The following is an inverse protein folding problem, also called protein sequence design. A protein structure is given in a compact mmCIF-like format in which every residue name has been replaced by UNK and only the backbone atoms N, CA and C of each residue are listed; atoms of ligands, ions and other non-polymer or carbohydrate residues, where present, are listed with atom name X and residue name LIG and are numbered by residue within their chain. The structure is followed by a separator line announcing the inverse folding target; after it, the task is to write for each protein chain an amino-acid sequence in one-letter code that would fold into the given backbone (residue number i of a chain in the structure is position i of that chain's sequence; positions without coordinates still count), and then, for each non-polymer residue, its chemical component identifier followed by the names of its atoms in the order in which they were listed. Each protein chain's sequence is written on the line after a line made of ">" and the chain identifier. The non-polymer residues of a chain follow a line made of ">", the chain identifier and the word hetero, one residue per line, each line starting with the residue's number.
data_IF_524585907202
#
_entry.id   IF_524585907202
#
_cell.length_a   1.000
_cell.length_b   1.000
_cell.length_c   1.000
_cell.angle_alpha   90.00
_cell.angle_beta   90.00
_cell.angle_gamma   90.00
#
_symmetry.space_group_name_H-M   'P 1'
#
loop_
_entity.id
_entity.type
_entity.pdbx_description
1 polymer ?
#
# COMPACT_ATOMS: atom_id res chain seq x y z
N UNK A 1 -1.61 6.68 20.49
CA UNK A 1 -2.90 7.51 19.60
C UNK A 1 -2.18 8.03 18.49
N UNK A 2 -3.34 7.49 17.64
CA UNK A 2 -3.20 7.48 15.91
C UNK A 2 -3.32 9.31 15.29
N UNK A 3 -2.32 9.31 14.61
CA UNK A 3 -2.15 10.64 13.67
C UNK A 3 -3.29 11.09 13.22
N UNK A 4 -3.98 12.20 13.21
CA UNK A 4 -4.70 12.76 12.19
C UNK A 4 -4.48 12.91 10.87
N UNK A 5 -5.32 13.53 9.45
CA UNK A 5 -4.36 13.93 8.31
C UNK A 5 -5.62 14.80 7.92
N UNK A 6 -5.14 15.57 7.10
CA UNK A 6 -5.93 16.37 6.42
C UNK A 6 -6.10 16.44 4.88
N UNK A 7 -7.58 17.07 4.67
CA UNK A 7 -7.35 17.53 2.79
C UNK A 7 -7.76 18.66 2.50
N UNK A 8 -7.01 19.22 1.21
CA UNK A 8 -6.57 20.75 0.41
C UNK A 8 -7.93 21.22 1.04
N UNK A 9 -9.59 20.88 1.38
CA UNK A 9 -10.41 21.77 1.71
C UNK A 9 -10.38 21.60 2.94
N UNK A 10 -10.33 22.58 3.65
CA UNK A 10 -10.31 23.62 4.60
C UNK A 10 -11.27 23.58 5.50
N UNK A 11 -11.45 22.80 6.88
CA UNK A 11 -12.20 22.12 7.76
C UNK A 11 -12.14 20.93 8.23
N UNK A 12 -11.89 19.98 7.34
CA UNK A 12 -11.83 18.22 7.76
C UNK A 12 -10.61 17.91 7.97
N UNK A 13 -10.41 17.60 9.55
CA UNK A 13 -9.23 16.89 10.18
C UNK A 13 -10.25 15.64 10.09
N UNK A 14 -9.34 14.44 9.57
CA UNK A 14 -9.85 13.18 9.22
C UNK A 14 -9.30 12.27 10.72
N UNK A 15 -10.32 11.01 10.79
CA UNK A 15 -9.80 10.22 11.83
C UNK A 15 -8.68 9.06 11.03
N UNK A 16 -8.13 8.40 12.08
CA UNK A 16 -7.28 6.80 12.17
C UNK A 16 -7.73 6.43 11.14
N UNK A 17 -6.59 6.02 10.30
CA UNK A 17 -6.94 4.70 9.04
C UNK A 17 -7.13 3.88 9.59
N UNK A 18 -8.08 2.67 9.15
CA UNK A 18 -7.69 0.90 9.53
C UNK A 18 -7.57 0.68 7.64
N UNK A 19 -6.84 -0.53 7.62
CA UNK A 19 -6.59 -0.85 6.59
C UNK A 19 -7.26 -2.53 7.36
N UNK A 20 -8.30 -2.79 6.20
CA UNK A 20 -8.59 -4.40 6.02
C UNK A 20 -7.58 -5.05 5.31
N UNK A 21 -7.59 -6.08 6.04
CA UNK A 21 -6.52 -7.29 5.77
C UNK A 21 -7.76 -8.44 5.35
N UNK A 22 -7.01 -9.44 4.39
CA UNK A 22 -7.92 -10.79 4.16
C UNK A 22 -7.27 -11.36 4.23
N UNK A 23 -7.82 -12.79 4.91
CA UNK A 23 -6.93 -13.92 4.89
C UNK A 23 -7.37 -14.74 3.50
N UNK A 24 -6.56 -15.23 2.29
CA UNK A 24 -6.81 -15.49 1.20
C UNK A 24 -6.34 -17.04 0.78
N UNK A 25 -6.61 -18.32 0.59
CA UNK A 25 -6.05 -19.63 0.03
C UNK A 25 -6.76 -19.58 -1.36
N UNK A 26 -5.72 -19.46 -2.54
CA UNK A 26 -5.64 -19.45 -4.04
C UNK A 26 -4.64 -20.36 -4.25
N UNK A 27 -5.01 -21.81 -4.72
CA UNK A 27 -4.25 -22.69 -5.34
C UNK A 27 -3.84 -23.59 -4.40
N UNK A 28 -4.51 -23.74 -3.45
CA UNK A 28 -3.22 -24.20 -1.90
C UNK A 28 -2.37 -22.99 -1.40
N UNK A 29 -1.85 -22.05 -1.51
CA UNK A 29 -1.48 -21.11 -1.06
C UNK A 29 -2.01 -20.11 -0.55
N UNK A 30 -1.86 -19.72 0.67
CA UNK A 30 -2.37 -18.91 1.61
C UNK A 30 -1.66 -17.59 1.98
N UNK A 31 -2.35 -16.63 1.52
CA UNK A 31 -1.91 -15.31 1.55
C UNK A 31 -2.61 -14.61 2.60
N UNK A 32 -2.04 -12.95 2.81
CA UNK A 32 -2.48 -12.02 3.74
C UNK A 32 -2.24 -10.94 2.38
N UNK A 33 -3.68 -10.42 2.59
CA UNK A 33 -3.36 -8.71 1.30
C UNK A 33 -4.26 -7.91 2.07
N UNK A 34 -3.77 -6.99 2.25
CA UNK A 34 -3.80 -5.35 2.88
C UNK A 34 -4.49 -4.56 1.71
N UNK A 35 -5.72 -3.93 1.73
CA UNK A 35 -6.24 -2.39 0.95
C UNK A 35 -5.61 -1.29 1.72
N UNK A 36 -4.83 -0.95 0.89
CA UNK A 36 -4.22 0.36 1.66
C UNK A 36 -4.38 1.74 0.76
N UNK A 37 -5.38 2.63 1.64
CA UNK A 37 -5.16 4.20 1.30
C UNK A 37 -4.25 5.25 2.19
N UNK A 38 -3.83 5.68 1.49
CA UNK A 38 -2.65 6.75 2.60
C UNK A 38 -2.90 8.02 2.32
N UNK A 39 -2.57 8.64 3.36
CA UNK A 39 -3.04 9.99 3.36
C UNK A 39 -2.55 10.74 2.18
N UNK A 40 -3.16 12.10 1.55
CA UNK A 40 -2.33 12.74 0.50
C UNK A 40 -0.99 13.46 0.46
N UNK A 41 -0.39 13.24 -0.34
CA UNK A 41 0.52 13.94 -0.55
C UNK A 41 1.86 13.25 0.09
N UNK A 42 2.39 12.29 0.09
CA UNK A 42 3.01 10.70 0.26
C UNK A 42 3.76 11.54 1.72
N UNK A 43 5.05 10.91 1.45
CA UNK A 43 5.87 11.16 2.62
C UNK A 43 6.71 12.75 3.04
N UNK A 44 5.90 13.77 1.64
CA UNK A 44 6.48 15.02 1.72
C UNK A 44 5.13 15.69 2.65
N UNK A 45 3.87 15.06 3.08
CA UNK A 45 2.85 15.84 3.47
C UNK A 45 2.23 16.75 2.59
N UNK A 46 2.67 16.76 1.53
CA UNK A 46 1.48 17.34 0.47
C UNK A 46 1.62 19.13 0.80
N UNK A 47 1.97 19.57 -0.48
CA UNK A 47 2.01 21.40 0.08
C UNK A 47 1.08 21.92 0.24
N UNK A 48 -0.34 21.36 -0.52
CA UNK A 48 -1.56 21.88 -0.16
C UNK A 48 -2.24 21.84 0.80
N UNK A 49 -1.16 21.36 1.90
CA UNK A 49 -1.46 21.06 3.31
C UNK A 49 -0.71 21.78 4.10
N UNK A 50 0.15 22.35 3.69
CA UNK A 50 1.28 22.99 4.64
C UNK A 50 2.11 21.54 5.09
N UNK A 51 2.35 20.58 4.45
CA UNK A 51 3.14 19.29 4.88
C UNK A 51 2.75 18.56 5.58
N UNK A 52 1.70 18.77 6.06
CA UNK A 52 0.90 18.03 7.46
C UNK A 52 0.46 16.96 7.67
N UNK A 53 0.26 16.18 6.48
CA UNK A 53 0.33 15.17 6.07
C UNK A 53 1.61 14.02 6.53
N UNK A 54 2.86 14.52 6.55
CA UNK A 54 3.60 13.75 6.67
C UNK A 54 3.53 12.83 7.57
N UNK A 55 3.42 13.24 8.42
CA UNK A 55 3.25 12.20 10.20
C UNK A 55 2.15 11.15 10.07
N UNK A 56 0.86 11.40 9.61
CA UNK A 56 0.35 10.37 9.30
C UNK A 56 0.13 9.45 8.35
N UNK A 57 1.42 9.80 7.35
CA UNK A 57 1.52 8.95 6.32
C UNK A 57 2.56 8.15 6.59
N UNK A 58 3.66 8.30 7.35
CA UNK A 58 4.88 7.81 8.16
C UNK A 58 3.83 6.51 8.96
N UNK A 59 2.80 6.92 9.77
CA UNK A 59 2.10 6.16 10.34
C UNK A 59 1.63 5.12 9.57
N UNK A 60 1.39 5.36 8.11
CA UNK A 60 0.74 4.20 7.60
C UNK A 60 1.31 3.12 6.88
N UNK A 61 2.83 3.74 6.94
CA UNK A 61 4.16 2.96 6.26
C UNK A 61 4.16 1.67 7.53
N UNK A 62 4.44 2.82 8.93
CA UNK A 62 4.89 1.27 9.96
C UNK A 62 3.67 0.65 10.43
N UNK A 63 2.40 1.17 10.41
CA UNK A 63 1.51 0.11 10.00
C UNK A 63 1.69 -1.39 8.97
N UNK A 64 1.76 -1.06 7.67
CA UNK A 64 2.09 -1.89 7.06
C UNK A 64 3.06 -3.03 7.47
N UNK A 65 4.41 -2.17 7.82
CA UNK A 65 5.76 -2.97 8.19
C UNK A 65 5.16 -3.42 9.93
N UNK A 66 4.65 -2.80 10.53
CA UNK A 66 4.68 -3.74 11.16
C UNK A 66 3.07 -4.56 11.12
N UNK A 67 2.78 -4.85 10.59
CA UNK A 67 1.86 -5.89 10.05
C UNK A 67 2.17 -7.12 9.09
N UNK A 68 3.59 -6.67 8.10
CA UNK A 68 4.40 -7.94 7.78
C UNK A 68 5.00 -8.43 8.65
N UNK A 69 5.92 -7.49 9.40
CA UNK A 69 6.99 -7.88 10.09
C UNK A 69 6.01 -9.52 11.49
N UNK A 70 4.89 -8.79 11.84
CA UNK A 70 4.04 -9.61 12.24
C UNK A 70 3.16 -11.28 11.91
N UNK A 71 3.50 -11.03 10.65
CA UNK A 71 3.44 -12.37 10.15
C UNK A 71 3.90 -12.80 8.65
N UNK A 72 5.48 -13.66 9.19
CA UNK A 72 6.07 -13.72 8.46
C UNK A 72 5.91 -14.57 7.19
N UNK A 73 5.20 -15.87 7.43
CA UNK A 73 4.22 -16.66 6.77
C UNK A 73 2.44 -16.54 6.90
N UNK A 74 1.78 -16.63 6.33
CA UNK A 74 2.15 -16.65 4.73
C UNK A 74 2.43 -14.65 4.44
N UNK A 75 3.06 -15.22 3.25
CA UNK A 75 3.01 -13.36 2.60
C UNK A 75 2.13 -12.32 2.87
N UNK A 76 2.92 -11.01 3.23
CA UNK A 76 1.71 -10.56 3.12
C UNK A 76 2.12 -9.17 1.54
N UNK A 77 1.01 -8.87 1.42
CA UNK A 77 0.60 -7.99 0.25
C UNK A 77 -0.26 -6.60 0.62
N UNK A 78 0.49 -5.57 0.62
CA UNK A 78 -0.04 -4.31 0.79
C UNK A 78 -0.36 -3.79 -0.72
N UNK A 79 -1.63 -3.63 -1.20
CA UNK A 79 -1.91 -3.02 -2.79
C UNK A 79 -2.85 -1.51 -1.88
N UNK A 80 -3.15 -0.77 -3.20
CA UNK A 80 -3.81 0.81 -3.26
C UNK A 80 -3.77 1.76 -3.17
N UNK A 81 -4.11 2.75 -3.30
CA UNK A 81 -3.43 4.57 -2.53
C UNK A 81 -2.43 4.45 -2.16
N UNK A 82 -1.09 4.64 -2.16
CA UNK A 82 -0.05 4.82 -1.32
C UNK A 82 -0.27 6.54 -1.44
N UNK A 83 -0.83 7.52 -1.85
CA UNK A 83 -0.29 8.34 -2.24
C UNK A 83 1.11 9.29 -2.21
N UNK A 84 1.94 8.63 -2.85
CA UNK A 84 3.43 8.44 -2.88
C UNK A 84 3.69 7.86 -4.18
N UNK A 85 4.37 8.14 -4.97
CA UNK A 85 5.15 7.53 -6.20
C UNK A 85 6.34 6.39 -6.01
N UNK A 86 5.71 5.59 -7.24
CA UNK A 86 6.72 4.10 -6.01
C UNK A 86 8.36 4.27 -6.31
N UNK A 87 9.10 5.40 -6.71
CA UNK A 87 10.16 5.34 -6.49
C UNK A 87 10.56 5.80 -4.56
N UNK A 88 9.26 7.20 -4.28
CA UNK A 88 9.47 7.00 -3.00
C UNK A 88 8.70 6.09 -2.06
N UNK A 89 7.89 5.08 -2.82
CA UNK A 89 7.69 4.53 -1.78
C UNK A 89 8.77 3.27 -1.14
N UNK A 90 9.76 3.18 -2.66
CA UNK A 90 10.63 2.26 -2.66
C UNK A 90 12.14 2.66 -1.75
N UNK A 91 12.25 3.74 -1.62
CA UNK A 91 13.28 4.66 -0.77
C UNK A 91 12.92 4.10 0.74
N UNK A 92 11.30 4.86 0.58
CA UNK A 92 10.31 4.37 2.22
C UNK A 92 10.28 3.09 2.97
N UNK A 93 10.29 2.01 2.04
CA UNK A 93 9.99 1.39 2.56
C UNK A 93 11.40 -0.24 1.58
N UNK A 94 12.50 0.28 2.41
CA UNK A 94 13.68 -0.90 2.50
C UNK A 94 13.26 -2.07 2.89
N UNK A 95 13.69 -3.14 2.13
CA UNK A 95 13.39 -4.61 2.15
C UNK A 95 12.01 -5.03 1.54
N UNK A 96 11.28 -4.05 1.03
CA UNK A 96 10.06 -4.33 -0.19
C UNK A 96 10.30 -3.66 -0.98
N UNK A 97 9.36 -4.86 -2.08
CA UNK A 97 9.29 -4.87 -3.21
C UNK A 97 8.10 -4.40 -3.75
N UNK A 98 8.33 -3.17 -4.43
CA UNK A 98 7.42 -2.03 -4.82
C UNK A 98 7.20 -2.05 -6.72
N UNK A 99 6.01 -2.90 -6.71
CA UNK A 99 5.07 -2.83 -8.15
C UNK A 99 4.30 -1.23 -8.47
N UNK A 100 4.80 -1.21 -9.52
CA UNK A 100 4.49 0.31 -9.72
C UNK A 100 3.28 -0.15 -10.42
N UNK A 101 2.24 0.41 -10.29
CA UNK A 101 1.07 0.76 -10.62
C UNK A 101 0.10 1.86 -11.11
N UNK A 102 -0.83 2.14 -11.47
CA UNK A 102 -1.33 3.65 -11.93
C UNK A 102 -1.41 5.27 -10.59
N UNK A 103 -0.49 6.26 -11.18
CA UNK A 103 -0.26 7.31 -10.38
C UNK A 103 0.41 7.20 -9.12
N UNK A 104 -0.23 6.84 -8.16
CA UNK A 104 0.55 6.54 -6.83
C UNK A 104 -0.33 5.29 -6.51
N UNK A 105 -1.07 4.32 -6.80
CA UNK A 105 -1.68 3.07 -7.00
C UNK A 105 -0.75 1.93 -6.74
N UNK A 106 0.27 1.40 -6.08
CA UNK A 106 0.89 0.63 -5.95
C UNK A 106 0.73 -0.64 -5.25
N UNK A 107 1.60 -1.73 -4.89
CA UNK A 107 1.60 -3.31 -4.59
C UNK A 107 2.87 -3.11 -4.19
N UNK A 108 2.97 -3.89 -3.14
CA UNK A 108 4.13 -3.91 -2.32
C UNK A 108 4.17 -5.37 -1.54
N UNK A 109 4.98 -6.30 -1.01
CA UNK A 109 5.74 -7.24 -0.45
C UNK A 109 6.68 -7.47 0.22
N UNK A 110 7.27 -8.03 1.06
CA UNK A 110 8.70 -8.45 1.43
C UNK A 110 9.45 -8.90 0.22
N UNK A 111 10.50 -8.57 0.15
CA UNK A 111 11.71 -8.86 -1.03
C UNK A 111 11.91 -10.59 -0.35
N UNK A 112 12.02 -10.85 1.25
CA UNK A 112 12.74 -11.92 1.15
C UNK A 112 11.52 -13.31 1.29
N UNK A 113 10.45 -12.68 0.99
CA UNK A 113 9.45 -13.78 0.42
C UNK A 113 9.15 -14.43 -0.66
N UNK A 114 9.97 -14.46 -1.73
CA UNK A 114 9.83 -14.53 -2.94
C UNK A 114 8.55 -14.52 -3.44
N UNK A 115 7.68 -13.50 -3.22
CA UNK A 115 6.94 -12.86 -4.25
C UNK A 115 7.29 -12.31 -5.11
N UNK A 116 6.88 -12.37 -6.55
CA UNK A 116 6.63 -11.60 -7.23
C UNK A 116 5.33 -10.71 -7.37
N UNK A 117 5.62 -9.71 -8.20
CA UNK A 117 4.37 -8.90 -8.36
C UNK A 117 4.54 -7.99 -9.67
N UNK A 118 3.20 -7.73 -10.38
CA UNK A 118 3.39 -7.62 -12.11
C UNK A 118 1.71 -7.03 -11.81
N UNK A 119 2.56 -5.84 -12.65
CA UNK A 119 1.21 -4.71 -13.30
C UNK A 119 0.58 -5.66 -14.17
N UNK A 120 -1.23 -5.81 -13.76
CA UNK A 120 -1.74 -6.33 -15.00
C UNK A 120 -2.68 -4.95 -15.66
N UNK A 121 -2.15 -4.39 -17.15
CA UNK A 121 -3.08 -3.60 -18.10
C UNK A 121 -4.44 -3.33 -17.61
N UNK A 122 -5.50 -2.92 -17.70
CA UNK A 122 -6.31 -2.65 -17.43
C UNK A 122 -7.33 -3.06 -18.52
N UNK A 123 -7.11 -3.38 -19.67
CA UNK A 123 -7.55 -3.97 -20.92
C UNK A 123 -7.19 -5.74 -20.54
N UNK A 124 -6.23 -6.09 -19.71
CA UNK A 124 -5.91 -7.30 -19.58
C UNK A 124 -6.66 -8.01 -18.45
N UNK A 125 -7.14 -7.15 -17.47
CA UNK A 125 -7.55 -7.32 -16.25
C UNK A 125 -9.34 -7.92 -16.22
N UNK A 126 -9.10 -9.46 -15.75
CA UNK A 126 -10.24 -10.54 -15.72
C UNK A 126 -11.10 -10.02 -14.74
N UNK A 127 -11.01 -8.69 -14.44
CA UNK A 127 -12.52 -8.44 -13.46
C UNK A 127 -12.12 -6.63 -13.78
N UNK A 128 -13.05 -5.86 -14.76
CA UNK A 128 -13.01 -4.89 -15.04
C UNK A 128 -13.83 -3.69 -14.18
N UNK A 129 -13.74 -3.01 -13.26
CA UNK A 129 -13.72 -2.15 -12.34
C UNK A 129 -12.58 -1.21 -11.66
N UNK A 130 -11.29 -1.67 -11.79
CA UNK A 130 -10.51 -1.52 -11.01
C UNK A 130 -9.43 -0.34 -11.66
N UNK A 131 -9.18 0.39 -10.75
CA UNK A 131 -7.99 2.03 -11.19
C UNK A 131 -6.42 1.15 -11.37
N UNK A 132 -6.21 0.12 -10.45
CA UNK A 132 -4.86 -0.73 -10.80
C UNK A 132 -5.06 -2.25 -10.90
N UNK A 133 -4.84 -2.60 -11.68
CA UNK A 133 -4.70 -4.65 -11.03
C UNK A 133 -3.26 -5.20 -10.98
N UNK A 134 -3.33 -6.05 -10.02
CA UNK A 134 -1.89 -6.50 -9.54
C UNK A 134 -1.95 -8.38 -10.06
N UNK A 135 -0.88 -8.92 -10.39
CA UNK A 135 -0.95 -10.33 -10.51
C UNK A 135 0.22 -10.50 -9.43
N UNK A 136 0.22 -11.53 -8.41
CA UNK A 136 1.24 -11.95 -7.38
C UNK A 136 0.79 -13.15 -7.42
N UNK A 137 2.38 -13.66 -7.16
CA UNK A 137 2.83 -15.08 -6.81
C UNK A 137 4.26 -15.88 -5.83
N UNK A 138 4.00 -16.56 -5.09
CA UNK A 138 4.81 -17.18 -4.54
C UNK A 138 5.93 -17.51 -5.44
N UNK A 139 7.18 -17.96 -4.84
CA UNK A 139 7.89 -18.72 -5.23
C UNK A 139 7.68 -20.00 -5.30
N UNK A 140 7.82 -20.86 -6.42
CA UNK A 140 7.17 -22.35 -7.09
C UNK A 140 8.07 -23.25 -5.89
#
# INVERSE_FOLDING_TARGET
>A
MSQPWWWPNAGKRHEPRRYPAVDLRVSGQRWLVMGVHYPPGGPAGGMKVNHKNRRAWLESKRAVQAYAARHPNPPVLAAGDLNAYASECRHHFPGFEVAKGGKVDHAMAKKDRGVRLEWVNRDKAPVGHGWATFKFSAPG
#
